data_IF_968390202852
#
_entry.id   IF_968390202852
#
_cell.length_a   1.000
_cell.length_b   1.000
_cell.length_c   1.000
_cell.angle_alpha   90.00
_cell.angle_beta   90.00
_cell.angle_gamma   90.00
#
_symmetry.space_group_name_H-M   'P 1'
#
loop_
_entity.id
_entity.type
_entity.pdbx_description
1 polymer ?
#
# COMPACT_ATOMS: atom_id res chain seq x y z
N UNK A 1 38.34 63.84 3.73
CA UNK A 1 38.02 61.83 3.56
C UNK A 1 36.55 61.91 3.11
N UNK A 2 36.25 61.99 2.17
CA UNK A 2 35.00 61.46 1.22
C UNK A 2 34.62 60.27 1.24
N UNK A 3 32.97 59.90 1.59
CA UNK A 3 32.75 58.55 1.70
C UNK A 3 32.72 57.62 0.59
N UNK A 4 33.15 56.54 0.74
CA UNK A 4 33.35 55.89 -0.40
C UNK A 4 31.74 55.47 -0.91
N UNK A 5 31.34 55.99 -2.21
CA UNK A 5 29.87 55.26 -2.57
C UNK A 5 30.14 53.90 -3.30
N UNK A 6 29.67 52.96 -2.67
CA UNK A 6 29.87 51.34 -3.22
C UNK A 6 28.61 52.05 -4.30
N UNK A 7 29.14 51.22 -6.09
CA UNK A 7 28.33 51.40 -7.14
C UNK A 7 27.34 50.62 -7.10
N UNK A 8 26.00 50.94 -7.63
CA UNK A 8 24.74 50.73 -8.48
C UNK A 8 24.93 49.39 -8.31
N UNK A 9 23.76 48.93 -7.87
CA UNK A 9 22.63 48.52 -8.04
C UNK A 9 23.20 47.00 -9.17
N UNK A 10 23.53 46.07 -9.22
CA UNK A 10 23.33 44.76 -10.37
C UNK A 10 21.75 44.92 -10.51
N UNK A 11 21.34 45.51 -11.56
CA UNK A 11 20.06 44.59 -12.36
C UNK A 11 20.03 43.42 -12.09
N UNK A 12 19.91 42.66 -11.35
CA UNK A 12 19.28 40.92 -12.14
C UNK A 12 17.95 41.40 -12.83
N UNK A 13 18.18 41.28 -14.15
CA UNK A 13 17.06 40.96 -15.25
C UNK A 13 16.42 39.54 -15.01
N UNK A 14 15.47 40.20 -14.27
CA UNK A 14 14.36 39.75 -14.00
C UNK A 14 14.22 38.03 -14.33
N UNK A 15 14.51 37.02 -14.20
CA UNK A 15 14.44 35.64 -14.14
C UNK A 15 12.57 35.49 -13.77
N UNK A 16 12.08 36.34 -13.77
CA UNK A 16 10.35 36.65 -12.93
C UNK A 16 9.50 36.25 -14.40
N UNK A 17 9.99 36.51 -15.39
CA UNK A 17 9.20 35.36 -16.49
C UNK A 17 9.18 34.22 -17.13
N UNK A 18 10.17 34.02 -16.66
CA UNK A 18 10.35 32.39 -17.19
C UNK A 18 9.96 31.34 -16.16
N UNK A 19 9.76 31.69 -14.81
CA UNK A 19 9.34 30.68 -13.89
C UNK A 19 7.94 30.74 -14.18
N UNK A 20 6.93 31.75 -14.07
CA UNK A 20 5.47 31.74 -14.68
C UNK A 20 4.70 30.21 -15.23
N UNK A 21 5.37 30.34 -16.72
CA UNK A 21 5.15 29.04 -17.58
C UNK A 21 5.44 27.85 -17.03
N UNK A 22 6.16 27.71 -15.99
CA UNK A 22 6.52 25.83 -15.24
C UNK A 22 5.48 25.87 -14.21
N UNK A 23 4.74 26.91 -13.54
CA UNK A 23 4.16 26.92 -12.33
C UNK A 23 2.48 26.63 -13.24
N UNK A 24 1.65 26.22 -11.80
CA UNK A 24 0.40 25.87 -12.28
C UNK A 24 -0.75 27.30 -11.89
N UNK A 25 -1.42 27.50 -12.89
CA UNK A 25 -1.71 28.60 -13.32
C UNK A 25 -2.60 29.14 -11.67
N UNK A 26 -2.88 28.48 -10.79
CA UNK A 26 -3.51 28.91 -9.23
C UNK A 26 -2.55 29.90 -8.56
N UNK A 27 -1.19 29.38 -9.06
CA UNK A 27 0.24 29.71 -8.18
C UNK A 27 0.93 31.24 -8.88
N UNK A 28 0.97 32.16 -7.23
CA UNK A 28 1.11 33.14 -7.42
C UNK A 28 2.57 33.61 -7.72
N UNK A 29 3.74 33.23 -8.56
CA UNK A 29 5.06 33.90 -8.60
C UNK A 29 5.82 34.90 -7.93
N UNK A 30 5.04 36.01 -7.66
CA UNK A 30 5.57 37.26 -7.27
C UNK A 30 5.12 36.49 -5.51
N UNK A 31 4.55 36.45 -5.29
CA UNK A 31 4.35 35.75 -3.61
C UNK A 31 5.84 34.70 -3.39
N UNK A 32 6.21 33.93 -4.06
CA UNK A 32 7.48 32.82 -3.93
C UNK A 32 8.72 33.74 -4.29
N UNK A 33 8.43 34.93 -4.95
CA UNK A 33 9.14 35.76 -4.99
C UNK A 33 9.87 36.66 -3.90
N UNK A 34 8.53 36.91 -2.88
CA UNK A 34 8.79 37.30 -1.56
C UNK A 34 9.00 36.84 -0.68
N UNK A 35 9.01 35.91 -0.69
CA UNK A 35 9.12 34.31 0.51
C UNK A 35 10.17 34.01 0.35
N UNK A 36 11.34 34.14 -0.54
CA UNK A 36 12.39 33.49 -1.08
C UNK A 36 13.39 34.74 -1.68
N UNK A 37 14.52 34.83 -1.08
CA UNK A 37 15.59 35.62 -2.33
C UNK A 37 16.24 34.79 -3.37
N UNK A 38 16.20 33.79 -3.13
CA UNK A 38 16.88 33.16 -4.44
C UNK A 38 15.78 31.98 -4.88
N UNK A 39 15.38 31.61 -5.98
CA UNK A 39 15.13 30.13 -6.55
C UNK A 39 15.17 28.39 -5.74
N UNK A 40 16.83 28.92 -6.04
CA UNK A 40 17.65 28.03 -5.26
C UNK A 40 17.10 27.87 -3.36
N UNK A 41 16.99 28.89 -3.01
CA UNK A 41 16.04 29.04 -1.23
C UNK A 41 14.79 28.17 -1.23
N UNK A 42 14.06 27.74 -2.68
CA UNK A 42 12.60 27.54 -2.39
C UNK A 42 12.41 25.69 -1.82
N UNK A 43 12.22 25.55 -0.93
CA UNK A 43 11.63 23.84 -0.20
C UNK A 43 11.56 23.39 -1.51
N UNK A 44 11.66 22.35 -1.66
CA UNK A 44 11.43 21.22 -2.65
C UNK A 44 10.01 20.75 -2.66
N UNK A 45 9.57 20.87 -1.29
CA UNK A 45 7.67 20.06 -1.52
C UNK A 45 7.24 21.20 -2.47
N UNK A 46 7.52 22.91 -1.75
CA UNK A 46 6.86 24.10 -2.48
C UNK A 46 7.05 24.00 -3.69
N UNK A 47 8.14 24.18 -4.16
CA UNK A 47 8.31 24.23 -5.67
C UNK A 47 7.59 23.06 -6.40
N UNK A 48 8.06 22.10 -5.64
CA UNK A 48 7.76 20.96 -6.85
C UNK A 48 6.19 20.47 -6.78
N UNK A 49 5.21 21.29 -5.64
CA UNK A 49 3.98 21.28 -6.04
C UNK A 49 3.21 22.44 -6.59
N UNK A 50 4.08 23.22 -6.84
CA UNK A 50 3.64 24.57 -7.22
C UNK A 50 3.70 24.13 -9.10
N UNK A 51 5.05 24.07 -9.30
CA UNK A 51 5.12 23.33 -10.67
C UNK A 51 3.69 22.92 -11.36
N UNK A 52 3.27 22.82 -12.86
CA UNK A 52 2.68 22.80 -13.75
C UNK A 52 3.09 21.30 -14.13
N UNK A 53 1.42 20.54 -14.08
CA UNK A 53 1.69 19.04 -14.29
C UNK A 53 1.84 18.76 -15.82
N UNK A 54 2.51 17.40 -16.01
CA UNK A 54 2.81 17.50 -17.02
C UNK A 54 1.63 16.47 -17.69
N UNK A 55 1.61 16.26 -19.35
CA UNK A 55 0.31 16.27 -19.82
C UNK A 55 0.06 14.76 -19.58
N UNK A 56 -1.53 14.66 -18.57
CA UNK A 56 -1.73 13.41 -18.22
C UNK A 56 -0.90 12.64 -17.09
N UNK A 57 -0.29 13.55 -16.38
CA UNK A 57 0.61 13.43 -15.18
C UNK A 57 -0.25 14.72 -14.32
N UNK A 58 -0.47 14.18 -12.81
CA UNK A 58 -0.88 15.04 -11.29
C UNK A 58 0.94 15.27 -11.06
N UNK A 59 1.23 15.38 -11.16
CA UNK A 59 3.02 15.93 -10.69
C UNK A 59 3.11 16.91 -11.69
N UNK A 60 4.23 17.79 -11.21
CA UNK A 60 4.72 18.57 -12.10
C UNK A 60 6.33 17.68 -12.42
N UNK A 61 7.01 18.10 -13.37
CA UNK A 61 7.91 17.82 -14.00
C UNK A 61 9.34 17.29 -12.74
N UNK A 62 9.67 17.75 -11.74
CA UNK A 62 10.33 17.48 -10.55
C UNK A 62 9.99 16.43 -9.91
N UNK A 63 8.76 16.70 -8.99
CA UNK A 63 7.93 15.56 -8.56
C UNK A 63 8.18 13.73 -9.25
N UNK A 64 7.49 14.14 -10.32
CA UNK A 64 7.50 12.97 -11.57
C UNK A 64 8.93 12.52 -11.25
N UNK A 65 9.85 13.19 -11.47
CA UNK A 65 11.41 12.72 -11.75
C UNK A 65 11.24 12.01 -10.70
N UNK A 66 11.42 12.53 -9.46
CA UNK A 66 12.11 12.07 -8.23
C UNK A 66 10.89 10.68 -7.91
N UNK A 67 9.47 11.14 -7.89
CA UNK A 67 8.44 9.72 -7.98
C UNK A 67 9.09 8.61 -8.84
N UNK A 68 9.56 8.75 -9.88
CA UNK A 68 9.39 7.33 -10.55
C UNK A 68 10.86 7.29 -10.69
N UNK A 69 11.91 7.86 -10.47
CA UNK A 69 13.27 7.15 -9.66
C UNK A 69 13.02 6.30 -8.14
N UNK A 70 12.08 7.10 -7.19
CA UNK A 70 11.82 6.21 -6.17
C UNK A 70 11.61 4.60 -6.34
N UNK A 71 9.98 5.30 -7.30
CA UNK A 71 9.86 3.66 -7.49
C UNK A 71 10.34 3.00 -8.37
N UNK A 72 11.17 2.93 -8.99
CA UNK A 72 11.95 2.08 -10.08
C UNK A 72 12.97 1.91 -8.93
N UNK A 73 13.60 1.95 -8.10
CA UNK A 73 14.40 1.72 -7.00
C UNK A 73 13.76 0.90 -5.86
N UNK A 74 12.47 1.22 -5.64
CA UNK A 74 11.81 0.48 -4.77
C UNK A 74 11.83 -0.89 -5.45
N UNK A 75 11.49 -0.90 -7.05
CA UNK A 75 10.33 -2.24 -7.82
C UNK A 75 12.17 -2.87 -7.97
N UNK A 76 13.29 -2.38 -8.30
CA UNK A 76 14.48 -3.09 -8.94
C UNK A 76 15.58 -4.16 -7.51
N UNK A 77 15.01 -3.06 -6.47
CA UNK A 77 16.15 -2.97 -5.43
C UNK A 77 15.11 -4.35 -4.14
N UNK A 78 13.95 -4.73 -4.38
CA UNK A 78 13.20 -5.55 -3.80
C UNK A 78 13.43 -6.60 -4.31
N UNK A 79 14.00 -8.23 -3.57
CA UNK A 79 14.40 -9.37 -3.85
C UNK A 79 12.83 -10.04 -4.23
N UNK A 80 12.02 -9.59 -3.03
CA UNK A 80 10.68 -10.17 -3.27
C UNK A 80 9.65 -8.91 -4.24
N UNK A 81 10.05 -8.61 -5.30
CA UNK A 81 8.52 -8.15 -6.16
C UNK A 81 8.34 -9.03 -7.06
N UNK A 82 7.41 -8.89 -7.17
CA UNK A 82 6.53 -10.05 -7.58
C UNK A 82 6.32 -10.71 -8.78
N UNK A 83 7.16 -10.19 -9.43
CA UNK A 83 7.24 -10.31 -10.85
C UNK A 83 8.63 -10.86 -11.47
N UNK A 84 9.63 -10.98 -10.08
CA UNK A 84 10.98 -11.56 -10.44
C UNK A 84 10.85 -12.99 -10.74
N UNK A 85 11.68 -13.50 -11.26
CA UNK A 85 11.40 -14.69 -12.09
C UNK A 85 12.76 -15.89 -11.26
N UNK A 86 13.71 -15.60 -10.29
CA UNK A 86 14.22 -15.87 -9.52
C UNK A 86 13.90 -16.88 -8.87
N UNK A 87 13.84 -18.23 -8.54
CA UNK A 87 13.92 -19.46 -7.51
C UNK A 87 14.64 -18.69 -5.97
N UNK A 88 13.96 -18.85 -4.40
CA UNK A 88 12.92 -19.47 -4.19
C UNK A 88 11.29 -18.94 -4.41
N UNK A 89 11.71 -17.32 -4.49
CA UNK A 89 10.71 -16.27 -4.40
C UNK A 89 9.84 -16.08 -5.68
N UNK A 90 9.79 -16.40 -7.10
CA UNK A 90 9.17 -16.10 -8.35
C UNK A 90 7.88 -16.81 -7.56
N UNK A 91 7.23 -16.31 -8.23
CA UNK A 91 5.69 -16.92 -8.63
C UNK A 91 6.02 -17.94 -10.15
N UNK A 92 5.03 -18.82 -9.72
CA UNK A 92 4.71 -19.47 -11.42
C UNK A 92 4.05 -18.87 -12.32
N UNK A 93 4.04 -19.45 -13.29
CA UNK A 93 3.33 -18.41 -14.74
C UNK A 93 1.82 -17.80 -14.28
N UNK A 94 1.21 -19.12 -13.99
CA UNK A 94 0.07 -19.62 -13.47
C UNK A 94 -1.13 -18.40 -12.81
N UNK A 95 0.50 -18.28 -11.33
CA UNK A 95 0.40 -17.68 -9.96
C UNK A 95 0.36 -15.84 -10.84
N UNK A 96 1.46 -15.73 -11.44
CA UNK A 96 1.25 -14.35 -11.85
C UNK A 96 0.44 -13.98 -12.61
N UNK A 97 -0.46 -14.67 -13.89
CA UNK A 97 -1.32 -14.33 -14.40
C UNK A 97 -2.91 -13.98 -13.48
N UNK A 98 -3.18 -14.46 -12.77
CA UNK A 98 -3.97 -14.73 -11.42
C UNK A 98 -3.92 -13.00 -10.87
N UNK A 99 -2.60 -12.75 -10.43
CA UNK A 99 -2.13 -11.34 -9.60
C UNK A 99 -2.34 -10.26 -10.96
N UNK A 100 -1.83 -10.44 -11.98
CA UNK A 100 -1.86 -9.36 -12.82
C UNK A 100 -3.63 -9.30 -13.98
N UNK A 101 -4.46 -10.60 -13.32
CA UNK A 101 -5.71 -10.27 -13.61
C UNK A 101 -7.01 -9.48 -12.83
N UNK A 102 -5.83 -9.01 -11.49
CA UNK A 102 -6.52 -8.63 -10.18
C UNK A 102 -6.45 -7.23 -10.46
N UNK A 103 -8.17 -6.32 -9.87
CA UNK A 103 -8.58 -5.21 -9.83
C UNK A 103 -8.57 -4.38 -9.03
N UNK A 104 -8.04 -3.41 -8.62
CA UNK A 104 -8.76 -2.63 -7.32
C UNK A 104 -9.96 -2.72 -7.00
N UNK A 105 -10.99 -2.35 -8.38
CA UNK A 105 -12.48 -2.71 -8.21
C UNK A 105 -13.21 -4.03 -7.63
N UNK A 106 -12.24 -5.26 -7.83
CA UNK A 106 -12.54 -6.75 -7.66
C UNK A 106 -12.80 -6.88 -5.85
N UNK A 107 -10.84 -6.17 -5.65
CA UNK A 107 -10.50 -6.33 -4.27
C UNK A 107 -11.79 -5.41 -3.63
N UNK A 108 -12.41 -4.19 -3.85
CA UNK A 108 -13.28 -3.65 -2.85
C UNK A 108 -14.46 -4.56 -2.84
N UNK A 109 -14.80 -5.06 -4.18
CA UNK A 109 -16.14 -5.58 -4.20
C UNK A 109 -15.75 -7.08 -3.45
N UNK A 110 -14.48 -7.61 -3.24
CA UNK A 110 -14.38 -9.06 -2.30
C UNK A 110 -14.64 -8.67 -0.65
N UNK A 111 -14.57 -7.28 -0.35
CA UNK A 111 -14.34 -7.03 1.01
C UNK A 111 -15.20 -5.87 1.57
N UNK A 112 -15.99 -5.43 0.50
CA UNK A 112 -16.74 -3.84 1.22
C UNK A 112 -18.32 -4.69 1.45
N UNK A 113 -18.65 -4.72 2.41
CA UNK A 113 -20.10 -4.83 2.80
C UNK A 113 -21.47 -4.52 1.97
N UNK A 114 -21.22 -3.21 1.62
CA UNK A 114 -22.44 -2.13 0.63
C UNK A 114 -22.14 -2.18 -0.29
N UNK A 115 -20.81 -2.72 -0.94
CA UNK A 115 -20.79 -1.98 -2.58
C UNK A 115 -20.90 -3.34 -3.38
N UNK A 116 -22.15 -3.14 -4.21
CA UNK A 116 -22.79 -3.76 -5.00
C UNK A 116 -22.04 -3.57 -6.48
N UNK A 117 -22.06 -2.17 -7.09
CA UNK A 117 -21.75 -1.52 -7.95
C UNK A 117 -20.25 -0.81 -7.88
N UNK A 118 -19.25 -0.85 -9.11
CA UNK A 118 -18.20 -0.17 -8.92
C UNK A 118 -17.62 -0.03 -10.81
N UNK A 119 -16.81 1.27 -10.73
CA UNK A 119 -16.51 1.65 -11.27
C UNK A 119 -14.62 0.87 -11.99
N UNK A 120 -14.66 0.08 -12.94
CA UNK A 120 -13.68 -0.79 -13.24
C UNK A 120 -11.96 -0.10 -12.83
N UNK A 121 -12.01 1.35 -13.27
CA UNK A 121 -10.49 1.73 -12.89
C UNK A 121 -11.08 2.97 -12.01
N UNK A 122 -10.75 2.39 -10.79
CA UNK A 122 -11.27 2.98 -9.39
C UNK A 122 -10.11 4.51 -9.41
N UNK A 123 -9.47 4.62 -10.48
CA UNK A 123 -8.30 5.78 -9.71
C UNK A 123 -9.04 7.12 -11.00
N UNK A 124 -9.81 6.47 -11.90
CA UNK A 124 -10.82 8.08 -12.94
C UNK A 124 -12.17 8.26 -12.54
N UNK A 125 -12.69 9.30 -12.48
CA UNK A 125 -14.18 9.56 -12.31
C UNK A 125 -14.47 8.36 -13.06
N UNK A 126 -16.17 8.38 -12.34
CA UNK A 126 -16.85 7.72 -12.80
C UNK A 126 -17.66 8.34 -14.40
N UNK A 127 -17.82 7.76 -15.39
CA UNK A 127 -18.38 8.30 -16.55
C UNK A 127 -19.23 7.26 -17.19
N UNK A 128 -19.92 7.56 -18.81
CA UNK A 128 -21.04 7.09 -19.10
C UNK A 128 -20.66 6.02 -19.96
N UNK A 129 -19.35 6.33 -20.73
CA UNK A 129 -18.81 5.51 -21.79
C UNK A 129 -17.82 4.51 -21.66
N UNK A 130 -16.69 4.99 -20.66
CA UNK A 130 -15.41 3.93 -20.38
C UNK A 130 -15.16 3.56 -19.23
N UNK A 131 -15.93 4.12 -18.07
CA UNK A 131 -15.73 3.71 -16.61
C UNK A 131 -17.12 3.85 -15.69
N UNK A 132 -18.07 2.98 -16.53
CA UNK A 132 -19.31 2.68 -16.17
C UNK A 132 -19.51 2.12 -14.51
N UNK A 133 -20.34 2.50 -13.55
CA UNK A 133 -20.20 1.59 -12.83
C UNK A 133 -20.58 0.39 -12.89
N UNK A 134 -20.16 -0.95 -12.91
CA UNK A 134 -21.08 -2.21 -13.11
C UNK A 134 -20.92 -3.29 -11.79
N UNK A 135 -22.29 -3.98 -11.97
CA UNK A 135 -22.33 -5.12 -10.45
C UNK A 135 -20.46 -5.80 -10.16
N UNK A 136 -20.57 -5.92 -9.28
CA UNK A 136 -19.83 -6.72 -8.43
C UNK A 136 -19.80 -9.04 -8.69
N UNK A 137 -21.01 -8.80 -9.25
CA UNK A 137 -21.10 -10.71 -9.55
C UNK A 137 -21.13 -10.24 -11.06
N UNK A 138 -20.67 -9.31 -11.86
CA UNK A 138 -20.57 -9.15 -13.03
C UNK A 138 -19.46 -10.27 -13.63
N UNK A 139 -19.58 -10.94 -15.05
CA UNK A 139 -18.19 -11.52 -15.40
C UNK A 139 -16.59 -10.57 -15.95
N UNK A 140 -17.07 -9.03 -15.61
CA UNK A 140 -16.08 -8.43 -16.54
C UNK A 140 -15.21 -8.33 -14.80
N UNK A 141 -15.67 -8.07 -13.76
CA UNK A 141 -14.59 -8.00 -12.71
C UNK A 141 -14.43 -9.48 -12.12
N UNK A 142 -13.56 -10.21 -12.71
CA UNK A 142 -12.92 -11.81 -12.05
C UNK A 142 -12.32 -11.59 -11.13
N UNK A 143 -12.49 -12.88 -10.39
CA UNK A 143 -12.26 -13.35 -8.99
C UNK A 143 -10.62 -14.29 -8.92
N UNK A 144 -9.71 -13.81 -8.20
CA UNK A 144 -8.47 -14.97 -8.69
C UNK A 144 -9.12 -15.83 -7.97
N UNK A 145 -8.17 -16.61 -9.12
CA UNK A 145 -8.13 -18.34 -8.58
C UNK A 145 -7.22 -18.73 -8.15
N UNK A 146 -7.17 -19.17 -6.88
CA UNK A 146 -6.67 -19.70 -5.84
C UNK A 146 -6.44 -20.81 -6.23
N UNK A 147 -6.52 -21.77 -7.11
CA UNK A 147 -6.30 -23.40 -7.62
C UNK A 147 -4.50 -23.60 -7.77
N UNK A 148 -4.22 -21.84 -8.42
CA UNK A 148 -2.51 -22.39 -8.82
C UNK A 148 -1.65 -21.94 -7.30
N UNK A 149 -2.27 -22.00 -6.49
CA UNK A 149 -1.66 -21.81 -4.91
C UNK A 149 -1.75 -23.48 -4.26
N UNK A 150 -2.51 -24.10 -4.97
CA UNK A 150 -2.83 -25.24 -4.10
C UNK A 150 -1.69 -25.96 -3.73
N UNK A 151 -0.71 -26.76 -2.58
CA UNK A 151 0.28 -27.43 -2.05
C UNK A 151 0.46 -29.24 -2.61
N UNK A 152 1.38 -29.31 -4.24
CA UNK A 152 0.99 -30.51 -4.50
C UNK A 152 1.85 -31.63 -3.26
N UNK A 153 2.57 -31.00 -2.48
CA UNK A 153 2.87 -32.18 -1.08
C UNK A 153 1.95 -33.11 -0.65
N UNK A 154 2.03 -34.40 -0.92
CA UNK A 154 1.27 -35.29 0.12
C UNK A 154 1.04 -34.68 1.50
N UNK A 155 -0.44 -34.93 1.93
CA UNK A 155 -0.81 -34.54 3.12
C UNK A 155 -0.01 -35.04 4.41
N UNK A 156 0.68 -34.39 4.71
CA UNK A 156 1.76 -35.12 5.85
C UNK A 156 0.65 -36.45 6.49
N UNK A 157 0.57 -37.59 6.85
CA UNK A 157 -0.14 -38.32 7.37
C UNK A 157 0.69 -38.01 8.50
N UNK A 158 -0.06 -37.31 9.56
CA UNK A 158 0.76 -37.43 10.76
C UNK A 158 0.41 -39.15 11.38
N UNK A 159 1.47 -39.38 12.71
CA UNK A 159 1.14 -40.67 13.09
C UNK A 159 0.18 -41.14 14.18
N UNK A 160 -0.24 -39.63 14.10
CA UNK A 160 -1.61 -39.91 14.89
C UNK A 160 -2.77 -39.90 15.24
N UNK A 161 -3.74 -41.16 15.01
CA UNK A 161 -4.94 -41.85 14.98
C UNK A 161 -5.92 -40.99 15.41
N UNK A 162 -7.24 -41.03 14.68
CA UNK A 162 -8.53 -40.75 15.57
C UNK A 162 -8.52 -41.26 16.91
N UNK A 163 -7.83 -42.64 17.21
CA UNK A 163 -8.32 -43.19 18.53
C UNK A 163 -7.34 -42.46 19.62
N UNK A 164 -6.30 -42.00 18.86
CA UNK A 164 -5.26 -41.81 19.93
C UNK A 164 -5.34 -40.08 20.25
N UNK A 165 -6.08 -39.51 19.82
CA UNK A 165 -6.93 -38.03 19.88
C UNK A 165 -8.14 -37.87 20.76
N UNK A 166 -8.79 -39.32 20.54
CA UNK A 166 -9.93 -39.69 21.26
C UNK A 166 -9.28 -39.72 23.06
N UNK A 167 -8.50 -40.88 22.68
CA UNK A 167 -7.97 -41.67 24.07
C UNK A 167 -7.61 -40.37 24.86
N UNK A 168 -6.89 -39.29 24.15
CA UNK A 168 -5.90 -38.47 24.76
C UNK A 168 -7.04 -37.16 25.29
N UNK A 169 -8.09 -37.11 24.55
CA UNK A 169 -8.93 -36.25 25.48
C UNK A 169 -9.31 -36.92 26.65
N UNK A 170 -9.71 -38.48 26.34
CA UNK A 170 -10.85 -38.86 27.45
C UNK A 170 -9.43 -39.09 28.74
N UNK A 171 -8.42 -39.53 28.68
CA UNK A 171 -7.85 -39.50 29.75
C UNK A 171 -7.11 -38.09 30.00
N UNK A 172 -7.23 -36.72 29.33
CA UNK A 172 -7.36 -35.13 29.84
C UNK A 172 -8.73 -34.82 30.74
N UNK A 173 -9.80 -35.56 30.60
CA UNK A 173 -10.98 -35.52 31.08
C UNK A 173 -11.06 -36.15 32.33
N UNK A 174 -10.75 -37.25 32.47
CA UNK A 174 -10.19 -37.49 34.06
C UNK A 174 -9.47 -37.23 34.38
N UNK A 175 -8.43 -37.39 34.20
CA UNK A 175 -7.18 -36.11 35.02
C UNK A 175 -8.02 -34.80 35.74
N UNK A 176 -8.48 -34.22 34.76
CA UNK A 176 -9.12 -32.87 35.38
C UNK A 176 -10.14 -32.98 36.23
N UNK A 177 -10.80 -34.33 36.09
CA UNK A 177 -11.96 -34.95 37.07
C UNK A 177 -11.54 -35.03 38.41
N UNK A 178 -10.27 -35.56 38.28
CA UNK A 178 -9.63 -36.31 39.26
C UNK A 178 -8.78 -35.32 40.20
N UNK A 179 -8.26 -34.09 39.70
CA UNK A 179 -7.82 -32.68 39.94
C UNK A 179 -8.99 -32.01 41.18
N UNK A 180 -10.37 -31.70 40.31
CA UNK A 180 -11.11 -31.07 40.64
C UNK A 180 -11.61 -31.68 42.20
N UNK A 181 -11.35 -33.00 42.10
CA UNK A 181 -11.71 -33.84 43.52
C UNK A 181 -10.53 -33.34 44.48
N UNK A 182 -9.44 -33.58 44.24
CA UNK A 182 -7.94 -33.57 44.79
C UNK A 182 -8.04 -32.00 45.53
N UNK A 183 -8.28 -30.81 44.42
CA UNK A 183 -8.87 -29.41 45.13
C UNK A 183 -9.86 -29.30 45.89
N UNK A 184 -10.74 -29.98 45.65
CA UNK A 184 -12.15 -30.22 46.35
C UNK A 184 -11.91 -30.32 47.71
N UNK A 185 -11.12 -31.38 48.14
CA UNK A 185 -10.79 -32.45 49.22
C UNK A 185 -9.82 -31.62 50.11
N UNK A 186 -8.82 -30.57 48.94
CA UNK A 186 -7.88 -29.95 49.80
C UNK A 186 -8.26 -28.74 50.76
N UNK A 187 -9.68 -28.11 50.12
CA UNK A 187 -10.29 -27.06 50.57
C UNK A 187 -10.87 -27.05 51.57
N UNK A 188 -11.45 -28.71 51.55
CA UNK A 188 -12.51 -29.00 52.22
C UNK A 188 -11.53 -29.29 53.93
N UNK A 189 -10.55 -29.90 53.79
CA UNK A 189 -9.39 -30.01 54.44
C UNK A 189 -8.67 -28.97 55.25
N UNK A 190 -8.39 -27.79 54.72
CA UNK A 190 -7.99 -26.89 55.06
C UNK A 190 -9.22 -25.68 55.53
N UNK A 191 -10.49 -25.53 55.44
CA UNK A 191 -11.47 -24.64 55.90
C UNK A 191 -11.75 -25.58 57.16
N UNK A 192 -11.46 -27.01 57.68
CA UNK A 192 -11.81 -27.63 58.90
C UNK A 192 -10.38 -27.16 59.62
N UNK A 193 -9.59 -26.67 59.92
CA UNK A 193 -8.34 -26.05 60.35
C UNK A 193 -8.43 -24.80 60.95
N UNK A 194 -9.34 -23.89 60.46
CA UNK A 194 -9.61 -22.29 60.86
C UNK A 194 -10.90 -22.63 61.91
#
# INVERSE_FOLDING_TARGET
>A
MSPQSHPASRQRKTASGQIDKQLLPSVNASLIEELYESPEDIDLIIGGLAEAPQRGALLGPTLSCLFAKQMQNTKRGDRFWYENFFHPTAFSISQLDEIRKTTLARIICDNADDIRFIQNNVFALQDEYGNCPVSCSSSFLDSLDFSHWKDEEPKRVLPITKTTVEKAIRLGIEQYKRLQEAEGRQIQAQGLRT
#
